data_IF_624951355291
#
_entry.id   IF_624951355291
#
_cell.length_a   1.000
_cell.length_b   1.000
_cell.length_c   1.000
_cell.angle_alpha   90.00
_cell.angle_beta   90.00
_cell.angle_gamma   90.00
#
_symmetry.space_group_name_H-M   'P 1'
#
loop_
_entity.id
_entity.type
_entity.pdbx_description
1 polymer ?
#
# COMPACT_ATOMS: atom_id res chain seq x y z
N UNK A 1 -20.24 4.61 19.23
CA UNK A 1 -21.36 4.63 17.85
C UNK A 1 -21.70 6.30 17.75
N UNK A 2 -22.35 6.65 18.65
CA UNK A 2 -22.73 7.55 18.30
C UNK A 2 -22.02 9.34 18.43
N UNK A 3 -21.10 9.11 18.83
CA UNK A 3 -19.73 9.77 18.04
C UNK A 3 -19.49 9.81 16.70
N UNK A 4 -18.99 8.63 16.19
CA UNK A 4 -19.03 8.28 15.18
C UNK A 4 -19.60 8.35 14.15
N UNK A 5 -21.13 8.61 14.38
CA UNK A 5 -22.39 8.86 13.66
C UNK A 5 -22.04 10.36 13.27
N UNK A 6 -21.75 11.01 14.50
CA UNK A 6 -21.75 12.14 13.73
C UNK A 6 -20.59 12.73 13.42
N UNK A 7 -19.62 12.60 13.71
CA UNK A 7 -18.01 12.63 13.32
C UNK A 7 -17.80 11.86 11.59
N UNK A 8 -18.46 11.10 11.81
CA UNK A 8 -18.07 10.08 9.90
C UNK A 8 -19.23 9.73 9.43
N UNK A 9 -20.87 10.39 9.49
CA UNK A 9 -21.73 10.01 9.36
C UNK A 9 -22.08 8.25 9.11
N UNK A 10 -21.64 7.65 10.22
CA UNK A 10 -21.86 6.75 10.24
C UNK A 10 -23.68 5.99 9.95
N UNK A 11 -24.06 5.04 9.50
CA UNK A 11 -25.35 4.72 9.57
C UNK A 11 -25.75 3.60 10.22
N UNK A 12 -24.94 2.75 10.99
CA UNK A 12 -24.94 1.84 11.20
C UNK A 12 -23.93 1.66 12.13
N UNK A 13 -24.16 0.34 13.45
CA UNK A 13 -22.76 -0.18 14.15
C UNK A 13 -22.67 -1.30 13.04
N UNK A 14 -20.80 -1.19 13.15
CA UNK A 14 -20.19 -2.04 12.34
C UNK A 14 -20.67 -3.57 12.83
N UNK A 15 -20.85 -4.46 12.05
CA UNK A 15 -21.15 -6.32 12.12
C UNK A 15 -19.43 -6.60 13.63
N UNK A 16 -20.43 -7.39 14.61
CA UNK A 16 -18.97 -7.88 15.65
C UNK A 16 -18.03 -8.39 15.19
N UNK A 17 -18.32 -9.37 13.75
CA UNK A 17 -17.26 -10.07 12.97
C UNK A 17 -16.43 -9.48 12.76
N UNK A 18 -16.59 -8.42 12.32
CA UNK A 18 -15.57 -7.29 11.28
C UNK A 18 -14.77 -6.73 12.45
N UNK A 19 -15.65 -5.96 13.87
CA UNK A 19 -14.17 -5.40 14.99
C UNK A 19 -13.83 -6.40 15.30
N UNK A 20 -14.28 -7.57 15.49
CA UNK A 20 -12.98 -8.73 16.01
C UNK A 20 -11.82 -8.94 15.13
N UNK A 21 -11.83 -9.23 13.63
CA UNK A 21 -11.33 -9.19 12.65
C UNK A 21 -10.02 -8.00 12.56
N UNK A 22 -11.11 -6.53 12.84
CA UNK A 22 -10.33 -5.12 12.70
C UNK A 22 -9.52 -5.27 14.39
N UNK A 23 -9.63 -5.83 15.44
CA UNK A 23 -8.62 -5.79 16.76
C UNK A 23 -7.95 -6.84 16.08
N UNK A 24 -7.75 -7.94 15.87
CA UNK A 24 -6.56 -9.09 15.85
C UNK A 24 -5.92 -8.38 14.89
N UNK A 25 -6.10 -7.69 13.60
CA UNK A 25 -5.37 -7.15 12.81
C UNK A 25 -5.36 -5.31 12.31
N UNK A 26 -5.10 -5.35 14.20
CA UNK A 26 -4.78 -3.51 14.40
C UNK A 26 -3.52 -3.15 13.57
N UNK A 27 -3.44 -2.21 12.85
CA UNK A 27 -1.88 -1.59 12.16
C UNK A 27 -0.84 -1.31 13.62
N UNK A 28 -0.81 -0.95 14.46
CA UNK A 28 -0.16 -0.33 15.29
C UNK A 28 0.03 -1.92 16.47
N UNK A 29 -0.62 -2.31 16.43
CA UNK A 29 -0.76 -3.87 17.34
C UNK A 29 -1.19 -5.18 16.90
N UNK A 30 -0.60 -5.44 15.67
CA UNK A 30 -0.91 -6.68 15.10
C UNK A 30 -0.32 -7.98 15.89
N UNK A 31 -1.68 -7.80 16.48
CA UNK A 31 -1.70 -9.58 17.79
C UNK A 31 -1.42 -10.84 16.66
N UNK A 32 -2.32 -11.10 15.24
CA UNK A 32 -2.14 -11.82 14.94
C UNK A 32 -2.17 -11.65 13.01
N UNK A 33 -1.98 -10.24 12.45
CA UNK A 33 -1.86 -9.54 11.26
C UNK A 33 -0.99 -10.49 10.35
N UNK A 34 0.28 -10.88 10.25
CA UNK A 34 0.76 -11.96 9.56
C UNK A 34 0.39 -13.44 9.30
N UNK A 35 -0.34 -13.70 10.53
CA UNK A 35 -1.18 -15.28 10.01
C UNK A 35 -2.17 -15.33 9.41
N UNK A 36 -3.27 -13.99 9.50
CA UNK A 36 -4.73 -13.75 8.90
C UNK A 36 -3.77 -13.46 7.23
N UNK A 37 -2.89 -12.56 7.18
CA UNK A 37 -2.56 -12.36 5.35
C UNK A 37 -2.04 -13.43 4.95
N UNK A 38 -1.39 -14.74 5.38
CA UNK A 38 -1.02 -15.92 5.07
C UNK A 38 -2.18 -16.57 4.29
N UNK A 39 -3.59 -16.67 5.51
CA UNK A 39 -4.14 -17.57 5.12
C UNK A 39 -5.40 -16.83 3.88
N UNK A 40 -4.84 -15.62 3.79
CA UNK A 40 -5.06 -14.65 3.12
C UNK A 40 -4.98 -15.04 1.84
N UNK A 41 -3.87 -14.96 1.67
CA UNK A 41 -2.73 -15.32 0.24
C UNK A 41 -3.07 -16.75 -0.19
N UNK A 42 -2.83 -17.69 0.65
CA UNK A 42 -3.50 -19.30 0.49
C UNK A 42 -4.71 -19.30 -0.15
N UNK A 43 -5.43 -18.68 0.24
CA UNK A 43 -7.00 -18.67 -0.36
C UNK A 43 -7.33 -18.26 -1.57
N UNK A 44 -6.81 -17.00 -1.81
CA UNK A 44 -7.59 -15.96 -2.47
C UNK A 44 -6.30 -15.14 -3.46
N UNK A 45 -4.93 -15.27 -3.28
CA UNK A 45 -4.03 -14.70 -4.24
C UNK A 45 -3.45 -15.83 -5.38
N UNK A 46 -3.57 -15.34 -6.24
CA UNK A 46 -2.72 -16.55 -7.29
C UNK A 46 -1.53 -15.42 -8.23
N UNK A 47 -0.36 -16.70 -7.80
CA UNK A 47 0.53 -16.38 -8.80
C UNK A 47 1.15 -15.31 -9.61
N UNK A 48 -0.03 -15.38 -11.01
CA UNK A 48 -0.25 -14.67 -11.83
C UNK A 48 -0.35 -12.90 -11.82
N UNK A 49 -1.23 -13.20 -10.70
CA UNK A 49 -1.33 -11.73 -9.86
C UNK A 49 -0.48 -10.55 -9.60
N UNK A 50 0.72 -11.41 -8.94
CA UNK A 50 1.95 -10.60 -8.53
C UNK A 50 3.05 -10.17 -9.63
N UNK A 51 3.13 -11.15 -10.90
CA UNK A 51 3.64 -10.76 -11.50
C UNK A 51 3.08 -9.57 -12.60
N UNK A 52 1.69 -9.63 -12.80
CA UNK A 52 1.01 -8.14 -13.24
C UNK A 52 1.36 -7.16 -12.47
N UNK A 53 1.09 -7.49 -11.33
CA UNK A 53 0.89 -5.88 -10.16
C UNK A 53 2.60 -5.51 -10.07
N UNK A 54 3.37 -6.14 -10.68
CA UNK A 54 5.00 -6.02 -10.49
C UNK A 54 5.42 -5.48 -11.75
N UNK A 55 4.45 -5.98 -13.30
CA UNK A 55 4.95 -5.12 -14.33
C UNK A 55 4.29 -3.56 -14.18
N UNK A 56 3.22 -3.64 -13.49
CA UNK A 56 2.45 -2.31 -13.21
C UNK A 56 3.60 -1.44 -12.05
N UNK A 57 4.05 -1.87 -11.17
CA UNK A 57 4.90 -1.17 -10.30
C UNK A 57 6.21 -0.59 -11.26
N UNK A 58 6.81 -1.35 -11.89
CA UNK A 58 8.05 -1.16 -12.66
C UNK A 58 7.45 -0.08 -13.95
N UNK A 59 6.42 -0.17 -14.65
CA UNK A 59 5.92 1.06 -15.42
C UNK A 59 5.77 2.56 -14.78
N UNK A 60 5.32 2.10 -13.38
CA UNK A 60 5.34 3.20 -12.73
C UNK A 60 6.35 4.26 -12.21
N UNK A 61 7.17 3.01 -12.02
CA UNK A 61 8.78 3.92 -11.54
C UNK A 61 9.19 4.79 -12.71
N UNK A 62 9.29 3.99 -14.09
CA UNK A 62 10.03 4.39 -14.93
C UNK A 62 9.48 5.37 -15.43
N UNK A 63 7.95 5.60 -15.47
CA UNK A 63 7.27 6.59 -16.06
C UNK A 63 7.74 7.97 -14.82
N UNK A 64 7.58 7.55 -13.81
CA UNK A 64 8.40 8.94 -12.28
C UNK A 64 9.96 8.93 -13.09
N UNK A 65 10.60 8.14 -13.48
CA UNK A 65 11.98 8.67 -13.69
C UNK A 65 12.03 9.68 -14.55
N UNK A 66 11.21 8.89 -15.78
CA UNK A 66 10.71 10.13 -17.28
C UNK A 66 10.15 11.65 -16.72
N UNK A 67 9.80 11.85 -15.58
CA UNK A 67 8.80 13.12 -14.71
C UNK A 67 10.07 13.62 -14.30
N UNK A 68 10.69 12.79 -13.88
CA UNK A 68 12.07 14.12 -13.25
C UNK A 68 13.05 14.15 -13.45
N UNK A 69 13.04 13.31 -15.13
CA UNK A 69 14.34 14.19 -16.29
C UNK A 69 13.90 15.19 -16.47
N UNK A 70 12.26 15.55 -16.51
CA UNK A 70 11.75 16.38 -17.64
C UNK A 70 11.10 17.31 -16.83
N UNK A 71 11.32 17.43 -16.06
CA UNK A 71 10.79 18.44 -15.19
C UNK A 71 11.81 19.70 -15.02
N UNK A 72 11.51 20.88 -14.93
CA UNK A 72 11.85 22.10 -14.91
C UNK A 72 11.93 22.88 -14.01
N UNK A 73 11.81 22.45 -12.71
CA UNK A 73 11.46 22.82 -11.23
C UNK A 73 13.16 22.47 -10.68
N UNK A 74 13.50 21.13 -11.17
CA UNK A 74 14.68 20.71 -10.03
C UNK A 74 15.97 20.66 -10.75
N UNK A 75 16.82 21.31 -9.86
CA UNK A 75 18.23 21.42 -10.57
C UNK A 75 18.57 20.08 -10.47
N UNK A 76 19.94 20.13 -11.32
CA UNK A 76 20.02 18.36 -12.39
C UNK A 76 20.73 17.58 -10.63
N UNK A 77 21.30 18.13 -9.72
CA UNK A 77 22.28 17.67 -8.95
C UNK A 77 20.78 16.76 -7.94
N UNK A 78 19.57 17.19 -7.54
CA UNK A 78 18.57 16.49 -6.90
C UNK A 78 18.05 15.79 -7.86
N UNK A 79 17.61 16.06 -9.00
CA UNK A 79 17.07 15.03 -10.43
C UNK A 79 18.46 14.21 -10.30
N UNK A 80 19.34 14.00 -10.26
CA UNK A 80 20.52 12.98 -9.77
C UNK A 80 20.14 12.06 -8.54
N UNK A 81 20.30 12.42 -7.78
CA UNK A 81 19.61 12.17 -6.17
C UNK A 81 18.21 10.96 -5.70
N UNK A 82 17.12 11.97 -6.72
CA UNK A 82 15.94 11.47 -7.17
C UNK A 82 15.53 10.10 -7.91
N UNK A 83 16.42 10.16 -9.11
CA UNK A 83 16.77 8.86 -9.76
C UNK A 83 17.60 7.27 -9.19
N UNK A 84 18.65 7.87 -8.31
CA UNK A 84 19.55 7.08 -7.33
C UNK A 84 18.24 6.34 -6.39
N UNK A 85 16.78 7.05 -6.18
CA UNK A 85 16.27 6.40 -4.99
C UNK A 85 14.97 6.47 -5.60
N UNK A 86 14.89 6.10 -6.61
CA UNK A 86 13.85 5.80 -7.52
C UNK A 86 13.67 4.16 -7.57
N UNK A 87 15.00 3.64 -7.57
CA UNK A 87 14.84 2.22 -8.17
C UNK A 87 14.98 1.09 -6.54
N UNK A 88 15.09 1.86 -5.35
CA UNK A 88 15.64 1.54 -4.01
C UNK A 88 14.15 1.71 -3.31
N UNK A 89 12.83 2.18 -3.74
CA UNK A 89 11.73 1.70 -3.36
C UNK A 89 11.76 0.25 -2.79
N UNK A 90 11.13 -0.02 -1.77
CA UNK A 90 11.10 -1.52 -0.93
C UNK A 90 10.49 -2.87 -2.10
N UNK A 91 9.88 -2.21 -3.09
CA UNK A 91 9.29 -3.35 -3.70
C UNK A 91 9.70 -4.59 -4.50
N UNK A 92 10.69 -4.33 -4.89
CA UNK A 92 11.35 -4.97 -5.40
C UNK A 92 12.78 -5.87 -5.43
N UNK A 93 13.15 -6.23 -3.69
CA UNK A 93 14.27 -6.60 -3.55
C UNK A 93 13.53 -8.11 -3.24
#
# INVERSE_FOLDING_TARGET
FEFNKKWRGLQGEEPRWRHCVSALNDPYDPILGYGLGRLYVEKYFNSTQKEDVEKIAKSIRDALGAVIQNNTWMDNHTKEEANKKTPKAWFLK
#
